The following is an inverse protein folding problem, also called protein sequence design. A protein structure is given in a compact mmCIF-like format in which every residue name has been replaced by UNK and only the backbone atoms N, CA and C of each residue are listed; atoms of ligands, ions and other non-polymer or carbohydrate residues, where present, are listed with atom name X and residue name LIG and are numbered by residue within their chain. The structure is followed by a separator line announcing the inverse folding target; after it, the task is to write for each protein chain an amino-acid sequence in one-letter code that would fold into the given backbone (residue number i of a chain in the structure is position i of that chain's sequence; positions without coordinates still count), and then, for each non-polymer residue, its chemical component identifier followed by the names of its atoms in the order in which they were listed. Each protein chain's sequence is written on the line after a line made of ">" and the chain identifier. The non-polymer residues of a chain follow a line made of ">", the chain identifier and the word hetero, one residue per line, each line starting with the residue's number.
data_IF_297385851056
#
_entry.id   IF_297385851056
#
_cell.length_a   1.000
_cell.length_b   1.000
_cell.length_c   1.000
_cell.angle_alpha   90.00
_cell.angle_beta   90.00
_cell.angle_gamma   90.00
#
_symmetry.space_group_name_H-M   'P 1'
#
loop_
_entity.id
_entity.type
_entity.pdbx_description
1 polymer ?
#
# COMPACT_ATOMS: atom_id res chain seq x y z
N UNK A 1 -9.31 7.36 -16.76
CA UNK A 1 -9.23 8.36 -16.03
C UNK A 1 -8.37 9.24 -16.96
N UNK A 2 -7.91 10.40 -17.13
CA UNK A 2 -7.26 11.27 -18.05
C UNK A 2 -6.73 12.45 -17.70
N UNK A 3 -5.69 12.91 -18.68
CA UNK A 3 -5.37 14.17 -17.61
C UNK A 3 -5.55 15.14 -18.93
N UNK A 4 -5.97 16.57 -18.50
CA UNK A 4 -6.73 17.80 -18.87
C UNK A 4 -5.35 18.19 -19.42
N UNK A 5 -5.37 19.00 -20.37
CA UNK A 5 -4.07 20.14 -21.13
C UNK A 5 -3.65 21.01 -20.34
N UNK A 6 -4.43 21.18 -18.92
CA UNK A 6 -3.94 22.19 -17.64
C UNK A 6 -3.67 21.16 -16.91
N UNK A 7 -3.26 19.96 -16.90
CA UNK A 7 -2.35 19.05 -15.86
C UNK A 7 -3.27 18.34 -14.64
N UNK A 8 -4.83 18.09 -14.56
CA UNK A 8 -5.72 18.19 -13.67
C UNK A 8 -6.46 16.47 -14.20
N UNK A 9 -5.88 15.88 -13.27
CA UNK A 9 -6.79 15.00 -13.49
C UNK A 9 -8.19 14.25 -13.66
N UNK A 10 -8.12 13.84 -14.47
CA UNK A 10 -9.77 13.73 -15.18
C UNK A 10 -10.30 12.59 -14.60
N UNK A 11 -11.17 12.51 -13.81
CA UNK A 11 -11.97 11.14 -13.09
C UNK A 11 -13.25 11.08 -13.60
N UNK A 12 -14.00 10.29 -13.99
CA UNK A 12 -15.67 9.80 -14.35
C UNK A 12 -16.10 9.13 -13.39
N UNK A 13 -17.09 9.90 -13.31
CA UNK A 13 -17.74 9.38 -12.25
C UNK A 13 -19.13 9.34 -12.33
N UNK A 14 -20.19 8.37 -12.07
CA UNK A 14 -21.61 8.80 -12.18
C UNK A 14 -22.34 9.72 -11.22
N UNK A 15 -21.66 9.58 -10.12
CA UNK A 15 -22.27 10.21 -8.93
C UNK A 15 -21.49 11.01 -8.17
N UNK A 16 -21.01 11.83 -7.38
CA UNK A 16 -19.89 12.39 -6.61
C UNK A 16 -19.58 11.46 -5.81
N UNK A 17 -18.54 10.87 -5.80
CA UNK A 17 -18.07 10.16 -4.62
C UNK A 17 -17.67 10.77 -3.42
N UNK A 18 -17.18 10.36 -2.30
CA UNK A 18 -17.00 10.59 -1.04
C UNK A 18 -15.45 11.47 -0.72
N UNK A 19 -15.71 13.13 -0.70
CA UNK A 19 -14.62 13.73 -0.52
C UNK A 19 -13.37 12.68 -0.12
N UNK A 20 -13.50 11.98 0.98
CA UNK A 20 -12.13 11.03 1.25
C UNK A 20 -11.66 10.03 -0.15
N UNK A 21 -12.42 10.28 -0.63
CA UNK A 21 -12.19 9.42 -2.30
C UNK A 21 -11.11 10.21 -3.36
N UNK A 22 -11.97 11.72 -3.08
CA UNK A 22 -11.23 12.51 -4.11
C UNK A 22 -9.85 13.27 -3.43
N UNK A 23 -9.66 13.27 -2.31
CA UNK A 23 -8.88 13.62 -1.56
C UNK A 23 -7.26 12.26 -1.76
N UNK A 24 -7.80 11.12 -1.93
CA UNK A 24 -6.78 10.26 -2.15
C UNK A 24 -6.41 9.56 -3.77
N UNK A 25 -7.45 10.13 -4.88
CA UNK A 25 -7.04 10.50 -5.69
C UNK A 25 -6.23 11.47 -6.27
N UNK A 26 -6.26 12.67 -5.38
CA UNK A 26 -5.61 14.15 -5.38
C UNK A 26 -3.99 13.40 -4.70
N UNK A 27 -4.20 12.80 -3.85
CA UNK A 27 -3.03 12.37 -3.25
C UNK A 27 -1.99 11.41 -4.32
N UNK A 28 -2.58 10.27 -4.44
CA UNK A 28 -1.85 9.13 -5.47
C UNK A 28 -1.34 9.66 -6.60
N UNK A 29 -2.07 10.59 -7.28
CA UNK A 29 -1.78 11.04 -8.77
C UNK A 29 -0.86 12.60 -8.42
N UNK A 30 -0.93 13.15 -7.06
CA UNK A 30 -0.12 14.10 -6.77
C UNK A 30 -0.58 15.07 -8.03
N UNK A 31 -2.49 15.58 -8.08
CA UNK A 31 -2.64 16.23 -9.16
C UNK A 31 -4.05 16.54 -8.70
N UNK A 32 -3.93 17.48 -9.09
CA UNK A 32 -5.88 17.72 -8.71
C UNK A 32 -7.00 17.50 -9.16
N UNK A 33 -7.69 17.03 -8.78
CA UNK A 33 -8.93 15.98 -9.34
C UNK A 33 -9.86 16.79 -9.72
N UNK A 34 -10.22 16.57 -10.92
CA UNK A 34 -11.63 17.04 -11.86
C UNK A 34 -12.33 16.09 -12.19
N UNK A 35 -13.71 16.25 -11.55
CA UNK A 35 -14.98 15.01 -11.63
C UNK A 35 -15.59 15.43 -12.73
N UNK A 36 -15.59 14.37 -14.00
CA UNK A 36 -16.35 14.63 -15.03
C UNK A 36 -17.69 13.63 -15.26
N UNK A 37 -18.80 14.44 -15.12
CA UNK A 37 -19.94 13.28 -15.08
C UNK A 37 -20.07 12.19 -15.97
N UNK A 38 -19.98 10.97 -15.75
CA UNK A 38 -20.29 10.37 -17.12
C UNK A 38 -21.54 9.08 -16.45
N UNK A 39 -22.59 8.95 -17.81
CA UNK A 39 -23.22 7.27 -17.32
C UNK A 39 -21.96 6.04 -16.38
N UNK A 40 -23.03 5.09 -16.21
CA UNK A 40 -22.25 4.20 -15.73
C UNK A 40 -21.69 3.19 -16.65
N UNK A 41 -22.82 3.05 -17.30
CA UNK A 41 -23.01 2.19 -18.74
C UNK A 41 -20.99 2.41 -19.55
N UNK A 42 -20.88 3.60 -19.70
CA UNK A 42 -19.76 4.48 -19.82
C UNK A 42 -18.71 4.39 -19.38
N UNK A 43 -18.65 4.18 -18.11
CA UNK A 43 -17.64 4.12 -17.34
C UNK A 43 -17.04 2.65 -16.89
N UNK A 44 -18.05 1.99 -17.27
CA UNK A 44 -17.79 0.22 -17.27
C UNK A 44 -17.09 -0.01 -18.50
N UNK A 45 -17.38 0.71 -19.79
CA UNK A 45 -17.41 0.32 -20.96
C UNK A 45 -15.50 0.62 -21.32
N UNK A 46 -15.50 1.68 -20.36
CA UNK A 46 -14.05 2.73 -20.40
C UNK A 46 -13.05 1.65 -19.63
N UNK A 47 -13.51 1.29 -18.45
CA UNK A 47 -12.66 0.29 -17.76
C UNK A 47 -12.20 -0.70 -18.02
N UNK A 48 -13.42 -1.56 -19.15
CA UNK A 48 -12.95 -2.74 -20.11
C UNK A 48 -12.18 -3.07 -21.01
N UNK A 49 -12.25 -1.06 -21.76
CA UNK A 49 -11.38 -0.84 -23.18
C UNK A 49 -9.69 -0.61 -22.73
N UNK A 50 -9.37 -0.10 -21.51
CA UNK A 50 -8.07 0.30 -20.75
C UNK A 50 -7.27 -1.02 -20.00
N UNK A 51 -8.32 -1.78 -19.61
CA UNK A 51 -7.63 -3.14 -19.03
C UNK A 51 -7.59 -4.35 -20.82
N UNK A 52 -7.84 -3.74 -22.08
CA UNK A 52 -7.24 -4.59 -22.98
C UNK A 52 -6.27 -4.05 -23.39
N UNK A 53 -6.23 -2.53 -23.74
CA UNK A 53 -5.06 -1.31 -24.45
C UNK A 53 -3.78 -1.78 -23.77
N UNK A 54 -3.64 -2.19 -22.79
CA UNK A 54 -1.83 -2.40 -21.73
C UNK A 54 -1.13 -3.09 -23.15
N UNK A 55 -0.03 -2.68 -23.73
CA UNK A 55 0.83 -3.22 -24.53
C UNK A 55 1.72 -4.25 -23.86
N UNK A 56 1.55 -5.42 -24.14
CA UNK A 56 2.72 -6.65 -23.99
C UNK A 56 4.24 -5.51 -24.83
N UNK A 57 4.96 -5.08 -23.94
CA UNK A 57 6.21 -5.70 -23.87
C UNK A 57 7.03 -5.20 -22.75
N UNK A 58 7.54 -5.40 -21.70
CA UNK A 58 8.34 -5.39 -20.72
C UNK A 58 8.62 -7.25 -20.71
N UNK A 59 9.41 -7.73 -21.70
CA UNK A 59 10.04 -9.17 -21.16
C UNK A 59 9.70 -10.06 -19.85
N UNK A 60 9.04 -10.68 -19.49
CA UNK A 60 9.02 -11.97 -20.08
C UNK A 60 10.06 -12.72 -19.53
N UNK A 61 9.61 -13.13 -17.95
CA UNK A 61 9.70 -14.43 -17.82
C UNK A 61 8.52 -15.50 -17.25
N UNK A 62 8.13 -16.40 -17.69
CA UNK A 62 6.96 -16.90 -17.78
C UNK A 62 6.23 -17.07 -16.02
N UNK A 63 5.28 -16.60 -15.94
CA UNK A 63 4.27 -17.26 -15.22
C UNK A 63 2.85 -17.67 -16.13
N UNK A 64 2.73 -18.74 -16.63
CA UNK A 64 1.49 -19.18 -17.32
C UNK A 64 0.84 -19.07 -16.37
N UNK A 65 -0.87 -19.35 -16.14
CA UNK A 65 -1.77 -19.13 -14.59
C UNK A 65 -1.82 -20.29 -14.26
N UNK A 66 -1.84 -20.29 -12.81
CA UNK A 66 -2.52 -21.17 -11.81
C UNK A 66 -3.50 -20.57 -11.46
N UNK A 67 -4.36 -21.28 -11.07
CA UNK A 67 -5.78 -21.18 -10.31
C UNK A 67 -4.40 -22.26 -9.14
N UNK A 68 -4.69 -21.79 -7.76
CA UNK A 68 -4.69 -22.78 -6.94
C UNK A 68 -4.77 -21.49 -5.24
N UNK A 69 -6.11 -21.68 -4.57
CA UNK A 69 -5.89 -23.17 -3.30
C UNK A 69 -5.31 -22.38 -2.31
N UNK A 70 -6.25 -22.12 -0.99
CA UNK A 70 -6.08 -21.58 -0.14
C UNK A 70 -5.79 -23.15 1.20
N UNK A 71 -4.85 -22.73 1.71
CA UNK A 71 -4.03 -23.37 2.73
C UNK A 71 -3.43 -22.65 3.69
N UNK A 72 -3.90 -22.52 4.99
CA UNK A 72 -3.70 -22.63 6.27
C UNK A 72 -3.22 -21.76 7.37
N UNK A 73 -3.68 -20.74 8.19
CA UNK A 73 -3.20 -20.03 9.15
C UNK A 73 -2.30 -19.13 8.92
N UNK A 74 -2.72 -18.25 8.79
CA UNK A 74 -2.07 -16.69 9.23
C UNK A 74 -0.99 -16.05 8.60
N UNK A 75 -0.85 -16.43 6.83
CA UNK A 75 0.03 -16.32 6.25
C UNK A 75 -0.88 -14.57 5.35
N UNK A 76 -0.17 -13.67 5.07
CA UNK A 76 -0.45 -12.40 3.82
C UNK A 76 -0.20 -12.84 3.21
N UNK A 77 -0.89 -13.03 1.98
CA UNK A 77 -0.19 -13.08 0.72
C UNK A 77 -0.76 -11.81 -0.11
N UNK A 78 0.02 -11.40 -0.43
CA UNK A 78 -0.01 -9.95 -1.07
C UNK A 78 0.43 -10.68 -2.75
N UNK A 79 -0.34 -11.48 -3.22
CA UNK A 79 -0.99 -11.78 -4.75
C UNK A 79 -2.01 -10.51 -5.30
N UNK A 80 -1.31 -9.67 -6.15
CA UNK A 80 -2.12 -8.99 -7.50
C UNK A 80 -2.56 -8.35 -6.99
N UNK A 81 -2.01 -6.97 -7.85
CA UNK A 81 -2.89 -5.82 -7.95
C UNK A 81 -4.46 -5.80 -7.99
N UNK A 82 -4.98 -6.76 -8.47
CA UNK A 82 -6.70 -7.33 -8.70
C UNK A 82 -7.34 -7.37 -7.20
N UNK A 83 -6.13 -8.16 -6.13
CA UNK A 83 -6.84 -8.34 -4.78
C UNK A 83 -6.51 -7.54 -4.03
N UNK A 84 -5.54 -5.76 -4.42
CA UNK A 84 -5.87 -5.27 -3.78
C UNK A 84 -6.58 -4.31 -3.86
N UNK A 85 -7.71 -4.23 -5.19
CA UNK A 85 -8.63 -3.51 -5.67
C UNK A 85 -9.71 -3.89 -4.70
N UNK A 86 -9.88 -4.96 -3.94
CA UNK A 86 -11.29 -5.46 -3.31
C UNK A 86 -10.69 -5.28 -1.67
N UNK A 87 -9.58 -4.83 -1.41
CA UNK A 87 -9.22 -4.68 -0.17
C UNK A 87 -10.14 -3.36 0.30
N UNK A 88 -9.88 -3.33 1.84
CA UNK A 88 -10.27 -2.37 2.70
C UNK A 88 -9.19 -1.01 2.57
N UNK A 89 -9.19 0.30 2.53
CA UNK A 89 -8.16 1.11 1.94
C UNK A 89 -6.93 1.47 3.03
N UNK A 90 -7.44 0.93 4.32
CA UNK A 90 -6.27 1.03 5.09
C UNK A 90 -5.30 -0.43 4.94
N UNK A 91 -5.91 -1.32 4.49
CA UNK A 91 -5.05 -2.88 4.03
C UNK A 91 -4.45 -2.34 2.79
N UNK A 92 -5.03 -2.17 2.41
CA UNK A 92 -4.89 -1.67 0.52
C UNK A 92 -3.16 -0.41 0.79
N UNK A 93 -3.36 0.01 1.43
CA UNK A 93 -2.74 1.64 1.82
C UNK A 93 -1.31 0.95 2.59
N UNK A 94 -1.13 -0.27 3.55
CA UNK A 94 -0.27 -0.62 3.88
C UNK A 94 0.41 -1.72 3.47
N UNK A 95 -0.35 -2.72 2.17
CA UNK A 95 0.23 -3.08 1.58
C UNK A 95 1.01 -2.58 0.40
N UNK A 96 0.51 -1.32 -0.33
CA UNK A 96 1.17 -0.70 -1.34
C UNK A 96 2.68 -0.04 -0.57
N UNK A 97 2.93 0.51 0.20
CA UNK A 97 3.64 1.17 1.07
C UNK A 97 4.55 0.12 1.32
N UNK A 98 4.85 -1.11 1.44
CA UNK A 98 5.38 -2.24 1.81
C UNK A 98 6.15 -2.63 0.67
N UNK A 99 5.18 -2.79 -0.21
CA UNK A 99 5.21 -2.92 -1.75
C UNK A 99 6.02 -1.91 -2.22
N UNK A 100 5.96 -1.08 -2.24
CA UNK A 100 6.59 0.19 -2.62
C UNK A 100 8.25 0.71 -2.24
N UNK A 101 8.39 -0.06 -1.15
CA UNK A 101 9.52 -0.27 -0.15
C UNK A 101 10.23 -1.05 -0.51
N UNK A 102 10.05 -2.25 -1.06
CA UNK A 102 10.45 -3.50 -1.21
C UNK A 102 11.08 -3.23 -2.69
N UNK A 103 10.03 -2.39 -3.82
CA UNK A 103 10.72 -2.22 -5.06
C UNK A 103 11.74 -1.09 -4.83
N UNK A 104 11.57 0.00 -3.92
CA UNK A 104 12.85 0.70 -3.75
C UNK A 104 13.97 -0.13 -3.56
N UNK A 105 14.14 -0.95 -2.82
CA UNK A 105 14.92 -1.89 -1.88
C UNK A 105 15.38 -1.29 -0.67
N UNK A 106 14.43 -0.67 -0.13
CA UNK A 106 14.75 0.34 1.11
C UNK A 106 14.83 -1.14 2.27
N UNK A 107 15.83 -0.53 2.96
CA UNK A 107 16.45 -1.79 4.14
C UNK A 107 15.21 -1.65 5.31
N UNK A 108 14.66 0.00 5.47
CA UNK A 108 13.50 0.01 7.06
C UNK A 108 12.41 1.05 5.85
N UNK A 109 11.43 0.84 6.77
CA UNK A 109 10.13 1.68 6.43
C UNK A 109 10.05 1.94 7.84
N UNK A 110 10.93 3.24 7.93
CA UNK A 110 9.68 4.29 9.36
C UNK A 110 8.41 5.07 9.20
N UNK A 111 7.91 4.65 10.27
CA UNK A 111 6.11 5.54 10.46
C UNK A 111 6.58 5.98 11.49
N UNK A 112 6.22 7.10 11.59
CA UNK A 112 6.17 8.48 12.70
C UNK A 112 5.01 9.47 12.90
N UNK A 113 4.31 8.99 14.15
CA UNK A 113 3.67 9.52 14.23
C UNK A 113 3.68 11.24 14.44
N UNK A 114 3.39 12.17 14.21
CA UNK A 114 3.88 13.70 14.10
C UNK A 114 2.48 14.57 14.58
N UNK A 115 2.51 15.80 15.06
CA UNK A 115 1.08 16.10 15.11
C UNK A 115 0.35 16.05 13.71
N UNK A 116 0.73 16.58 12.58
CA UNK A 116 0.41 16.76 11.25
C UNK A 116 -0.44 15.43 11.05
N UNK A 117 0.02 14.43 11.59
CA UNK A 117 -0.68 12.97 11.11
C UNK A 117 1.03 12.39 11.25
N UNK A 118 0.61 11.23 9.77
CA UNK A 118 1.88 9.92 9.85
C UNK A 118 2.57 10.31 8.78
N UNK A 119 3.54 10.34 9.63
CA UNK A 119 5.34 11.33 8.38
C UNK A 119 5.53 9.24 8.08
N UNK A 120 6.12 9.49 6.77
CA UNK A 120 6.80 7.69 6.18
C UNK A 120 7.75 8.26 5.98
N UNK A 121 9.07 7.24 5.68
CA UNK A 121 10.08 7.65 5.19
C UNK A 121 10.75 6.05 4.92
N UNK A 122 11.15 6.11 4.05
CA UNK A 122 11.94 4.70 3.62
C UNK A 122 13.60 4.60 3.53
N UNK A 123 14.43 3.68 4.03
CA UNK A 123 16.13 3.92 4.02
C UNK A 123 16.42 3.23 3.35
N UNK A 124 16.96 4.13 1.76
CA UNK A 124 17.38 3.62 0.58
C UNK A 124 19.02 3.66 1.01
N UNK A 125 19.88 2.90 0.60
CA UNK A 125 21.22 2.62 0.81
C UNK A 125 21.97 3.67 2.20
N UNK A 126 20.71 3.57 3.06
CA UNK A 126 21.51 3.92 4.29
C UNK A 126 20.61 5.17 4.22
N UNK A 127 20.23 6.01 3.65
CA UNK A 127 19.67 7.33 3.51
C UNK A 127 18.05 7.49 3.65
N UNK A 128 17.72 8.34 4.67
CA UNK A 128 16.34 8.12 4.82
C UNK A 128 15.43 9.51 3.61
N UNK A 129 14.80 8.86 2.80
CA UNK A 129 13.73 9.40 2.12
C UNK A 129 12.50 9.09 2.56
N UNK A 130 12.34 10.59 2.48
CA UNK A 130 10.80 11.35 2.52
C UNK A 130 9.63 11.19 1.73
N UNK A 131 8.61 9.85 2.02
CA UNK A 131 7.53 9.25 0.79
C UNK A 131 6.15 10.47 1.75
N UNK A 132 5.24 10.54 -0.09
CA UNK A 132 4.30 10.68 0.39
C UNK A 132 3.11 10.53 1.78
N UNK A 133 2.89 11.53 2.58
CA UNK A 133 2.02 11.06 3.83
C UNK A 133 1.05 10.77 3.41
N UNK A 134 0.28 9.79 3.87
CA UNK A 134 -0.96 9.49 4.63
C UNK A 134 -2.38 10.14 4.79
N UNK A 135 -3.17 10.61 4.25
CA UNK A 135 -4.05 11.65 5.48
C UNK A 135 -4.25 11.05 6.92
N UNK A 136 -4.34 12.44 7.45
CA UNK A 136 -3.71 12.40 9.40
C UNK A 136 -5.28 11.41 9.58
N UNK A 137 -6.33 11.12 8.84
CA UNK A 137 -7.23 10.07 9.41
C UNK A 137 -7.17 8.80 9.70
N UNK A 138 -5.53 8.20 8.57
CA UNK A 138 -5.65 6.93 8.57
C UNK A 138 -4.19 6.81 9.39
N UNK A 139 -3.58 7.55 10.22
CA UNK A 139 -2.89 7.04 11.12
C UNK A 139 -2.97 6.06 12.12
N UNK A 140 -3.99 6.54 12.90
CA UNK A 140 -4.63 5.13 13.96
C UNK A 140 -5.03 3.76 13.13
N UNK A 141 -5.81 3.91 12.19
CA UNK A 141 -5.27 2.70 11.32
C UNK A 141 -4.87 1.84 10.83
N UNK A 142 -3.41 2.59 10.00
CA UNK A 142 -2.35 1.79 9.98
C UNK A 142 -1.49 1.19 11.09
N UNK A 143 -1.14 2.09 12.37
CA UNK A 143 -0.70 1.40 13.26
C UNK A 143 -1.50 0.39 13.86
N UNK A 144 -2.69 0.04 14.03
CA UNK A 144 -3.58 -0.83 13.94
C UNK A 144 -3.29 -2.09 13.32
N UNK A 145 -3.51 -1.44 12.20
CA UNK A 145 -3.10 -2.72 10.92
C UNK A 145 -1.91 -3.36 11.31
N UNK A 146 -0.79 -2.83 11.49
CA UNK A 146 0.63 -3.28 11.59
C UNK A 146 0.41 -4.07 13.15
N UNK A 147 -0.20 -3.45 14.14
CA UNK A 147 0.14 -4.46 14.76
C UNK A 147 -0.60 -5.81 14.81
N UNK A 148 -1.43 -5.92 14.16
CA UNK A 148 -2.37 -7.00 13.61
C UNK A 148 -1.56 -8.32 12.90
N UNK A 149 -1.09 -7.86 12.02
CA UNK A 149 -0.15 -8.09 10.96
C UNK A 149 1.07 -9.12 11.56
N UNK A 150 1.81 -8.26 12.89
CA UNK A 150 2.57 -8.27 13.77
C UNK A 150 2.45 -9.27 15.25
N UNK A 151 0.71 -9.84 15.27
CA UNK A 151 0.32 -10.64 15.92
C UNK A 151 0.63 -9.49 17.28
N UNK A 152 0.48 -8.35 17.72
CA UNK A 152 0.97 -6.98 18.51
C UNK A 152 -0.54 -7.16 19.07
N UNK A 153 -0.40 -6.63 20.60
CA UNK A 153 -1.28 -5.96 21.03
C UNK A 153 -1.95 -4.65 20.75
N UNK A 154 -3.06 -4.52 19.86
CA UNK A 154 -3.66 -3.12 19.87
C UNK A 154 -3.86 -2.65 20.64
N UNK A 155 -4.31 -2.91 22.08
CA UNK A 155 -4.41 -2.12 22.97
C UNK A 155 -3.62 -1.38 23.91
N UNK A 156 -2.39 -2.15 23.80
CA UNK A 156 -1.15 -1.52 24.36
C UNK A 156 -0.55 -0.31 23.51
N UNK A 157 0.04 0.63 23.97
CA UNK A 157 0.29 1.71 23.68
C UNK A 157 1.14 2.83 24.22
N UNK A 158 1.43 1.88 25.69
CA UNK A 158 2.61 2.94 26.32
C UNK A 158 4.22 2.20 26.45
N UNK A 159 3.58 0.35 26.04
CA UNK A 159 5.23 0.26 26.28
C UNK A 159 5.56 -0.45 24.82
N UNK A 160 6.88 -0.45 24.08
CA UNK A 160 7.23 -0.63 23.09
C UNK A 160 6.80 -2.41 23.02
N UNK A 161 6.95 -2.50 21.74
CA UNK A 161 6.86 -4.20 21.55
C UNK A 161 7.31 -4.25 19.85
N UNK A 162 7.65 -5.50 20.12
CA UNK A 162 8.38 -6.27 18.76
C UNK A 162 7.45 -7.40 18.33
N UNK A 163 7.88 -7.61 16.99
CA UNK A 163 6.75 -8.62 16.18
C UNK A 163 7.82 -8.52 14.98
N UNK A 164 6.65 -9.59 14.15
CA UNK A 164 7.31 -10.09 12.95
C UNK A 164 6.47 -10.25 12.03
N UNK A 165 6.20 -9.93 10.90
CA UNK A 165 5.09 -9.72 9.65
C UNK A 165 5.61 -10.98 8.79
N UNK A 166 5.11 -11.97 8.21
CA UNK A 166 5.65 -13.00 7.00
C UNK A 166 4.30 -12.51 6.42
N UNK A 167 5.15 -12.25 4.68
CA UNK A 167 4.55 -11.89 3.53
C UNK A 167 4.86 -12.95 2.67
N UNK A 168 4.28 -13.39 1.47
CA UNK A 168 4.52 -14.27 -0.03
C UNK A 168 3.86 -12.89 -0.49
N UNK A 169 5.19 -13.35 -1.09
CA UNK A 169 4.64 -12.17 -2.75
C UNK A 169 5.90 -13.16 -3.62
N UNK A 170 4.46 -13.79 -4.63
CA UNK A 170 5.03 -14.68 -5.71
C UNK A 170 5.15 -15.89 -4.95
N UNK A 171 6.69 -15.97 -5.51
CA UNK A 171 7.78 -17.13 -5.03
C UNK A 171 8.56 -17.16 -4.02
N UNK A 172 8.38 -15.72 -3.31
CA UNK A 172 9.43 -15.19 -2.07
C UNK A 172 8.75 -14.68 -1.05
N UNK A 173 9.28 -15.58 0.03
CA UNK A 173 8.60 -15.38 1.40
C UNK A 173 9.45 -13.76 1.76
N UNK A 174 8.88 -12.77 2.76
CA UNK A 174 9.52 -11.67 3.13
C UNK A 174 9.23 -12.17 4.58
N UNK A 175 10.44 -11.83 5.22
CA UNK A 175 10.34 -11.58 6.96
C UNK A 175 10.29 -10.18 7.02
N UNK A 176 9.64 -9.52 7.65
CA UNK A 176 9.57 -8.15 8.10
C UNK A 176 10.12 -8.10 9.73
N UNK A 177 10.91 -7.91 10.39
CA UNK A 177 10.52 -7.28 11.73
C UNK A 177 10.25 -5.92 12.11
N UNK A 178 9.22 -5.76 13.05
CA UNK A 178 8.87 -4.79 13.54
C UNK A 178 8.98 -4.49 14.90
N UNK A 179 9.06 -3.26 14.90
CA UNK A 179 9.72 -2.72 15.97
C UNK A 179 8.22 -1.61 16.53
N UNK A 180 8.10 -1.47 17.55
CA UNK A 180 6.79 -0.59 18.21
C UNK A 180 7.51 0.40 18.82
N UNK A 181 7.53 1.83 20.00
CA UNK A 181 7.83 2.76 20.42
C UNK A 181 6.66 3.89 21.08
N UNK A 182 6.30 3.82 22.23
CA UNK A 182 5.39 4.86 22.20
C UNK A 182 6.45 6.05 21.88
N UNK A 183 5.93 7.36 21.42
CA UNK A 183 6.07 8.75 21.45
C UNK A 183 5.09 9.99 22.12
N UNK A 184 5.47 10.61 21.61
CA UNK A 184 4.45 12.51 21.88
C UNK A 184 3.44 12.46 21.14
N UNK A 185 3.12 11.87 20.06
CA UNK A 185 2.12 11.91 19.04
C UNK A 185 1.10 11.05 18.74
N UNK A 186 1.85 9.57 19.57
CA UNK A 186 1.14 8.17 19.14
C UNK A 186 2.25 7.44 19.15
N UNK A 187 2.50 6.37 18.52
CA UNK A 187 3.27 5.19 18.09
C UNK A 187 4.46 5.69 16.86
N UNK A 188 5.60 5.44 17.09
CA UNK A 188 6.60 5.40 15.86
C UNK A 188 6.92 3.68 15.56
N UNK A 189 6.66 3.71 14.79
CA UNK A 189 6.81 1.85 13.89
C UNK A 189 8.43 2.10 12.69
N UNK A 190 9.01 0.86 13.30
CA UNK A 190 10.65 0.76 12.08
C UNK A 190 9.47 -1.18 11.96
N UNK A 191 9.36 -1.09 10.35
CA UNK A 191 9.71 -2.37 9.32
C UNK A 191 10.87 -2.47 8.93
N UNK A 192 11.45 -3.64 9.10
CA UNK A 192 13.05 -3.99 8.64
C UNK A 192 13.11 -5.39 8.10
N UNK A 193 13.33 -5.06 6.90
CA UNK A 193 13.23 -6.10 5.78
C UNK A 193 14.33 -7.08 6.15
N UNK A 194 14.64 -8.27 6.33
CA UNK A 194 15.39 -9.41 6.04
C UNK A 194 16.17 -9.70 5.67
N UNK A 195 17.09 -9.79 4.98
CA UNK A 195 17.76 -10.28 3.84
C UNK A 195 16.94 -11.25 3.15
N UNK A 196 16.49 -11.29 1.63
CA UNK A 196 15.38 -12.12 1.38
C UNK A 196 16.22 -13.38 1.38
N UNK A 197 15.52 -14.30 1.87
CA UNK A 197 15.49 -15.74 2.22
C UNK A 197 15.23 -16.06 1.03
N UNK A 198 16.54 -16.40 -0.02
CA UNK A 198 17.22 -16.81 -1.28
C UNK A 198 16.02 -18.56 -0.80
N UNK A 199 15.07 -18.51 -1.53
CA UNK A 199 14.63 -20.27 -1.67
C UNK A 199 15.87 -20.63 -2.87
N UNK A 200 16.55 -21.53 -2.31
CA UNK A 200 17.65 -22.14 -2.99
C UNK A 200 17.37 -22.84 -4.29
N UNK A 201 17.82 -23.16 -5.15
CA UNK A 201 17.33 -23.87 -6.38
C UNK A 201 16.61 -24.66 -6.94
#
# INVERSE_FOLDING_TARGET
>A
MGVSETGELLVAAEERPDPTVIDELCWLYSRRVKLVSAPAAEIHAAILSAQSESPADAQATDLRGSDLVLLGEEEETIADLRTLANQAPVIKLVNVMILEALRARASDIHLEATPDGLRVRYRIDGVLHDISRPPRQYQAAVLSRIKIMASLNIAERRLAQDGRIRLRLSDRELDLRVSISPTLHGEGVVLRSGAALHSAP
#
